data_IF_653630785216
#
_entry.id   IF_653630785216
#
_cell.length_a   1.000
_cell.length_b   1.000
_cell.length_c   1.000
_cell.angle_alpha   90.00
_cell.angle_beta   90.00
_cell.angle_gamma   90.00
#
_symmetry.space_group_name_H-M   'P 1'
#
loop_
_entity.id
_entity.type
_entity.pdbx_description
1 polymer ?
#
# COMPACT_ATOMS: atom_id res chain seq x y z
N UNK A 1 -31.72 -43.67 61.49
CA UNK A 1 -31.32 -43.70 62.54
C UNK A 1 -30.10 -42.37 62.55
N UNK A 2 -30.90 -41.34 63.32
CA UNK A 2 -30.11 -40.41 64.37
C UNK A 2 -29.14 -39.85 63.91
N UNK A 3 -29.14 -38.61 63.98
CA UNK A 3 -29.99 -37.53 64.43
C UNK A 3 -29.54 -35.82 64.32
N UNK A 4 -30.14 -34.77 63.90
CA UNK A 4 -30.19 -33.74 64.65
C UNK A 4 -29.40 -32.82 65.01
N UNK A 5 -29.41 -31.37 64.84
CA UNK A 5 -29.27 -30.69 65.56
C UNK A 5 -28.92 -29.48 64.71
N UNK A 6 -29.66 -27.97 64.45
CA UNK A 6 -29.97 -27.05 65.04
C UNK A 6 -28.76 -26.16 65.89
N UNK A 7 -28.46 -24.78 65.44
CA UNK A 7 -28.22 -24.00 65.86
C UNK A 7 -28.76 -22.38 65.11
N UNK A 8 -29.28 -21.66 65.27
CA UNK A 8 -29.63 -20.44 65.22
C UNK A 8 -28.99 -19.32 65.51
N UNK A 9 -28.26 -18.47 64.60
CA UNK A 9 -27.90 -17.28 64.72
C UNK A 9 -27.83 -16.31 63.46
N UNK A 10 -28.84 -15.34 63.76
CA UNK A 10 -29.41 -14.13 63.05
C UNK A 10 -28.41 -12.73 63.54
N UNK A 11 -28.54 -11.70 63.07
CA UNK A 11 -28.07 -10.71 61.92
C UNK A 11 -27.09 -9.89 62.10
N UNK A 12 -26.33 -9.46 61.45
CA UNK A 12 -25.75 -7.78 61.47
C UNK A 12 -24.68 -7.23 60.26
N UNK A 13 -25.29 -6.16 59.73
CA UNK A 13 -24.66 -5.20 58.59
C UNK A 13 -24.29 -5.54 57.56
N UNK A 14 -25.66 -4.82 56.89
CA UNK A 14 -25.73 -4.30 55.21
C UNK A 14 -24.93 -2.79 54.97
N UNK A 15 -23.56 -2.82 54.80
CA UNK A 15 -23.21 -2.22 55.24
C UNK A 15 -23.04 -1.88 53.36
N UNK A 16 -23.70 -1.20 52.68
CA UNK A 16 -24.17 -0.79 51.03
C UNK A 16 -23.02 -0.10 50.31
N UNK A 17 -21.92 -0.60 50.26
CA UNK A 17 -21.02 0.44 49.55
C UNK A 17 -21.11 0.73 48.25
N UNK A 18 -21.41 1.99 47.98
CA UNK A 18 -21.96 2.97 46.68
C UNK A 18 -20.57 3.02 46.40
N UNK A 19 -19.90 2.04 45.46
CA UNK A 19 -19.17 2.49 44.63
C UNK A 19 -19.43 3.45 43.43
N UNK A 20 -19.34 4.51 44.10
CA UNK A 20 -18.80 5.50 42.41
C UNK A 20 -18.17 5.29 42.01
N UNK A 21 -18.62 4.84 40.83
CA UNK A 21 -18.08 4.77 39.45
C UNK A 21 -17.75 6.14 39.11
N UNK A 22 -16.82 6.84 39.13
CA UNK A 22 -15.86 8.13 38.28
C UNK A 22 -15.49 7.66 37.06
N UNK A 23 -16.82 8.08 36.32
CA UNK A 23 -16.79 7.91 34.62
C UNK A 23 -15.39 9.06 34.61
N UNK A 24 -14.23 8.81 34.45
CA UNK A 24 -13.28 9.54 33.38
C UNK A 24 -13.56 9.18 32.38
N UNK A 25 -14.07 10.30 31.48
CA UNK A 25 -13.94 9.90 30.11
C UNK A 25 -12.82 9.71 29.49
N UNK A 26 -12.66 8.27 29.22
CA UNK A 26 -11.68 7.93 27.96
C UNK A 26 -11.90 8.33 26.86
N UNK A 27 -10.65 9.79 27.12
CA UNK A 27 -10.43 10.45 25.55
C UNK A 27 -9.96 9.33 25.06
N UNK A 28 -10.41 8.86 23.96
CA UNK A 28 -9.77 7.74 22.70
C UNK A 28 -8.93 8.10 22.44
N UNK A 29 -7.69 7.60 22.67
CA UNK A 29 -6.30 8.31 22.04
C UNK A 29 -6.08 8.50 21.36
N UNK A 30 -5.91 9.57 20.69
CA UNK A 30 -5.17 10.05 19.41
C UNK A 30 -4.69 8.57 18.53
N UNK A 31 -5.08 8.74 17.50
CA UNK A 31 -4.43 8.12 16.58
C UNK A 31 -3.04 8.28 15.68
N UNK A 32 -2.19 7.98 16.00
CA UNK A 32 -0.77 8.79 15.13
C UNK A 32 -0.73 7.98 13.74
N UNK A 33 -0.28 8.51 12.62
CA UNK A 33 -0.44 7.76 11.17
C UNK A 33 0.45 6.60 11.15
N UNK A 34 1.22 6.37 12.48
CA UNK A 34 2.20 4.95 12.17
C UNK A 34 1.41 3.83 12.57
N UNK A 35 0.31 4.10 13.67
CA UNK A 35 -0.49 3.04 14.40
C UNK A 35 -1.60 2.77 13.20
N UNK A 36 -2.07 4.30 12.73
CA UNK A 36 -3.29 3.80 11.14
C UNK A 36 -2.50 3.27 10.18
N UNK A 37 -1.34 2.95 9.42
CA UNK A 37 -0.61 2.11 8.84
C UNK A 37 -0.40 0.58 9.43
N UNK A 38 -0.19 0.74 10.41
CA UNK A 38 0.11 -0.82 10.92
C UNK A 38 -1.18 -1.43 10.92
N UNK A 39 -2.17 -1.46 11.70
CA UNK A 39 -3.47 -1.16 11.51
C UNK A 39 -4.22 -2.08 10.23
N UNK A 40 -3.81 -0.79 9.21
CA UNK A 40 -3.98 -1.25 8.07
C UNK A 40 -3.25 -2.22 6.89
N UNK A 41 -2.20 -2.23 7.25
CA UNK A 41 -1.34 -3.67 6.39
C UNK A 41 -1.81 -4.76 7.02
N UNK A 42 -1.95 -4.77 8.39
CA UNK A 42 -1.96 -6.30 9.20
C UNK A 42 -3.46 -6.39 8.18
N UNK A 43 -4.21 -5.96 7.94
CA UNK A 43 -5.85 -6.38 6.89
C UNK A 43 -5.54 -6.39 5.49
N UNK A 44 -4.38 -5.46 5.12
CA UNK A 44 -4.63 -5.18 3.22
C UNK A 44 -4.79 -6.76 2.36
N UNK A 45 -5.55 -6.64 1.74
CA UNK A 45 -5.47 -7.48 0.78
C UNK A 45 -4.29 -7.92 -0.54
N UNK A 46 -4.06 -7.13 -0.72
CA UNK A 46 -2.82 -6.97 -1.45
C UNK A 46 -1.41 -7.20 -1.05
N UNK A 47 -1.51 -6.65 0.32
CA UNK A 47 0.11 -7.31 0.83
C UNK A 47 -0.16 -9.10 1.03
N UNK A 48 -1.48 -9.46 1.49
CA UNK A 48 -1.61 -10.84 1.75
C UNK A 48 -1.58 -11.70 0.79
N UNK A 49 -1.93 -10.73 -0.57
CA UNK A 49 -2.14 -11.49 -1.91
C UNK A 49 -0.80 -11.69 -2.65
N UNK A 50 0.46 -10.77 -2.52
CA UNK A 50 1.51 -10.69 -2.13
C UNK A 50 2.53 -11.47 -1.47
N UNK A 51 2.63 -11.67 -0.40
CA UNK A 51 2.83 -12.72 0.59
C UNK A 51 2.87 -14.23 -0.14
N UNK A 52 1.47 -14.74 -0.19
CA UNK A 52 1.06 -15.51 -0.59
C UNK A 52 1.64 -16.20 -2.08
N UNK A 53 2.07 -15.32 -2.83
CA UNK A 53 2.76 -15.38 -4.09
C UNK A 53 4.27 -15.47 -3.78
N UNK A 54 4.35 -15.12 -2.88
CA UNK A 54 5.98 -14.97 -2.62
C UNK A 54 6.13 -16.66 -1.85
N UNK A 55 5.13 -16.98 -1.06
CA UNK A 55 5.27 -18.39 -0.32
C UNK A 55 4.70 -19.49 -1.36
N UNK A 56 4.25 -19.69 -2.28
CA UNK A 56 4.22 -20.41 -3.79
C UNK A 56 5.16 -20.59 -4.70
N UNK A 57 6.11 -19.25 -4.44
CA UNK A 57 7.24 -19.37 -5.51
C UNK A 57 8.36 -19.74 -4.69
N UNK A 58 8.73 -19.94 -3.03
CA UNK A 58 9.05 -20.94 -2.40
C UNK A 58 8.84 -22.40 -2.49
N UNK A 59 7.69 -22.59 -2.75
CA UNK A 59 7.07 -23.85 -3.23
C UNK A 59 7.47 -24.68 -4.60
N UNK A 60 7.19 -23.52 -5.51
CA UNK A 60 8.19 -23.81 -6.62
C UNK A 60 9.47 -24.06 -6.94
N UNK A 61 10.49 -23.51 -5.98
CA UNK A 61 11.79 -23.97 -5.58
C UNK A 61 11.64 -25.13 -5.33
N UNK A 62 11.16 -25.89 -4.12
CA UNK A 62 11.14 -27.56 -3.36
C UNK A 62 10.88 -28.59 -5.26
N UNK A 63 9.83 -27.74 -5.41
CA UNK A 63 9.22 -28.03 -7.18
C UNK A 63 10.52 -28.41 -7.87
N UNK A 64 11.04 -27.40 -7.91
CA UNK A 64 12.60 -27.30 -8.94
C UNK A 64 13.55 -28.37 -8.42
N UNK A 65 13.58 -28.33 -6.97
CA UNK A 65 14.57 -29.43 -6.41
C UNK A 65 14.17 -31.09 -7.25
N UNK A 66 12.72 -30.97 -6.63
CA UNK A 66 12.79 -32.57 -7.35
C UNK A 66 12.95 -32.99 -8.57
N UNK A 67 13.21 -32.02 -9.17
CA UNK A 67 14.31 -32.93 -10.72
C UNK A 67 15.57 -33.31 -9.84
N UNK A 68 16.32 -32.92 -9.21
CA UNK A 68 17.48 -34.30 -8.54
C UNK A 68 17.13 -35.73 -7.97
N UNK A 69 15.77 -35.22 -7.79
CA UNK A 69 15.17 -36.81 -7.15
C UNK A 69 14.93 -38.17 -8.36
N UNK A 70 15.39 -39.59 -7.98
CA UNK A 70 14.40 -39.89 -8.86
C UNK A 70 12.76 -39.60 -8.64
N UNK A 71 12.42 -40.26 -10.56
CA UNK A 71 11.11 -39.99 -10.56
C UNK A 71 10.35 -41.68 -10.90
N UNK A 72 9.13 -42.07 -10.29
CA UNK A 72 8.51 -42.91 -10.50
C UNK A 72 7.44 -43.27 -11.06
N UNK A 73 7.63 -44.28 -12.28
CA UNK A 73 6.27 -43.97 -13.25
C UNK A 73 5.54 -45.20 -12.79
N UNK A 74 4.47 -45.32 -12.63
CA UNK A 74 3.71 -46.87 -13.00
C UNK A 74 2.64 -46.72 -14.07
N UNK A 75 2.46 -47.50 -14.71
CA UNK A 75 1.62 -47.40 -16.03
C UNK A 75 0.54 -48.73 -16.06
N UNK A 76 -0.31 -49.03 -16.23
CA UNK A 76 -1.29 -50.48 -16.63
C UNK A 76 -2.20 -50.33 -17.17
N UNK A 77 -2.45 -51.24 -17.67
CA UNK A 77 -3.54 -52.09 -18.91
C UNK A 77 -3.62 -52.97 -19.50
N UNK A 78 -5.25 -53.13 -20.07
CA UNK A 78 -4.98 -54.32 -20.86
C UNK A 78 -4.28 -53.99 -22.22
N UNK A 79 -3.07 -55.40 -22.71
CA UNK A 79 -2.79 -55.72 -23.50
C UNK A 79 -3.82 -55.60 -24.90
N UNK A 80 -3.55 -55.02 -26.03
CA UNK A 80 -4.75 -55.09 -27.43
C UNK A 80 -6.15 -55.55 -27.44
N UNK A 81 -6.74 -54.57 -26.37
CA UNK A 81 -8.23 -54.76 -25.90
C UNK A 81 -8.83 -55.79 -25.57
N UNK A 82 -8.02 -56.82 -25.11
CA UNK A 82 -7.81 -57.85 -24.15
C UNK A 82 -8.27 -57.60 -23.34
N UNK A 83 -8.98 -57.99 -22.08
CA UNK A 83 -9.48 -57.46 -20.84
C UNK A 83 -9.04 -58.35 -19.79
N UNK A 84 -8.09 -59.89 -20.82
CA UNK A 84 -7.81 -60.99 -19.75
C UNK A 84 -6.13 -60.28 -19.86
N UNK A 85 -5.49 -60.11 -20.46
CA UNK A 85 -4.00 -59.84 -20.35
C UNK A 85 -4.03 -58.50 -19.65
N UNK A 86 -3.53 -58.17 -18.67
CA UNK A 86 -3.21 -57.04 -17.84
C UNK A 86 -1.61 -56.93 -17.83
N UNK A 87 -0.82 -55.60 -18.23
CA UNK A 87 0.41 -55.35 -18.48
C UNK A 87 0.53 -54.18 -16.99
N UNK A 88 1.46 -54.12 -16.33
CA UNK A 88 1.85 -53.85 -15.18
C UNK A 88 3.42 -53.05 -15.67
N UNK A 89 3.94 -51.67 -15.78
CA UNK A 89 5.09 -51.33 -16.08
C UNK A 89 5.27 -50.10 -14.63
N UNK A 90 6.17 -50.46 -14.04
CA UNK A 90 7.31 -50.11 -12.94
C UNK A 90 8.38 -49.25 -13.39
N UNK A 91 8.38 -47.87 -13.81
CA UNK A 91 9.73 -47.39 -13.94
C UNK A 91 10.05 -46.59 -13.37
N UNK A 92 11.44 -46.66 -12.95
CA UNK A 92 12.12 -45.70 -11.64
C UNK A 92 13.17 -45.38 -12.66
N UNK A 93 13.06 -43.48 -12.98
CA UNK A 93 14.04 -42.81 -13.77
C UNK A 93 15.09 -41.93 -12.87
N UNK A 94 16.35 -42.06 -12.83
CA UNK A 94 17.24 -40.74 -11.94
C UNK A 94 18.23 -40.28 -12.87
N UNK A 95 18.00 -38.97 -12.86
CA UNK A 95 19.14 -37.86 -13.57
C UNK A 95 20.23 -38.42 -12.84
N UNK A 96 21.48 -38.41 -13.63
CA UNK A 96 22.86 -38.59 -13.02
C UNK A 96 23.70 -37.70 -13.60
N UNK A 97 23.35 -37.06 -14.86
CA UNK A 97 23.59 -35.23 -15.63
C UNK A 97 23.10 -35.37 -16.28
N UNK A 98 22.76 -33.97 -16.58
CA UNK A 98 22.22 -32.55 -17.25
C UNK A 98 22.74 -31.80 -17.80
N UNK A 99 23.95 -31.51 -17.45
CA UNK A 99 24.44 -30.14 -18.22
C UNK A 99 24.12 -28.95 -17.27
N UNK A 100 23.88 -28.97 -15.94
CA UNK A 100 22.92 -28.05 -15.35
C UNK A 100 21.60 -27.69 -15.96
N UNK A 101 20.93 -28.53 -16.29
CA UNK A 101 19.50 -27.70 -16.83
C UNK A 101 18.61 -28.12 -15.33
N UNK A 102 18.63 -28.98 -14.87
CA UNK A 102 17.62 -28.62 -13.37
C UNK A 102 18.75 -27.63 -12.60
N UNK A 103 19.74 -27.73 -12.25
CA UNK A 103 20.24 -26.29 -11.49
C UNK A 103 19.85 -24.72 -12.04
N UNK A 104 19.91 -24.96 -13.13
CA UNK A 104 19.09 -23.57 -13.94
C UNK A 104 18.24 -23.16 -13.41
N UNK A 105 17.19 -24.69 -13.39
CA UNK A 105 15.81 -24.25 -13.19
C UNK A 105 15.33 -24.24 -11.63
N UNK A 106 16.07 -24.53 -10.97
CA UNK A 106 16.26 -24.36 -9.52
C UNK A 106 16.74 -22.91 -9.36
N UNK A 107 17.94 -22.37 -9.85
CA UNK A 107 18.45 -20.97 -9.84
C UNK A 107 17.12 -19.90 -10.53
N UNK A 108 16.20 -20.14 -11.30
CA UNK A 108 15.43 -19.40 -11.93
C UNK A 108 14.40 -19.09 -10.91
N UNK A 109 13.71 -20.35 -10.56
CA UNK A 109 12.90 -20.55 -9.32
C UNK A 109 13.47 -19.70 -8.27
N UNK A 110 14.62 -19.97 -7.41
CA UNK A 110 15.45 -19.21 -6.45
C UNK A 110 15.19 -17.54 -7.20
N UNK A 111 15.56 -17.16 -8.02
CA UNK A 111 15.47 -15.70 -8.57
C UNK A 111 13.81 -15.08 -8.76
N UNK A 112 13.28 -16.31 -9.11
CA UNK A 112 11.72 -15.32 -9.40
C UNK A 112 11.21 -15.52 -7.55
N UNK A 113 11.52 -16.54 -6.72
CA UNK A 113 10.70 -16.32 -5.43
C UNK A 113 11.35 -14.96 -4.46
N UNK A 114 12.95 -14.63 -5.14
CA UNK A 114 13.28 -13.03 -4.67
C UNK A 114 12.50 -11.91 -5.22
N UNK A 115 12.15 -12.63 -6.68
CA UNK A 115 11.94 -10.86 -7.07
C UNK A 115 10.17 -11.20 -6.44
N UNK A 116 9.77 -11.97 -6.12
CA UNK A 116 7.79 -12.43 -5.42
C UNK A 116 8.55 -11.85 -4.01
N UNK A 117 9.58 -11.67 -3.28
CA UNK A 117 9.58 -11.27 -2.00
C UNK A 117 9.89 -9.83 -2.18
N UNK A 118 10.73 -9.10 -2.98
CA UNK A 118 10.80 -7.46 -3.23
C UNK A 118 9.50 -7.02 -3.83
N UNK A 119 8.48 -8.09 -4.51
CA UNK A 119 7.33 -7.21 -4.80
C UNK A 119 6.59 -7.56 -3.54
N UNK A 120 6.59 -8.54 -2.32
CA UNK A 120 5.57 -7.74 -1.01
C UNK A 120 5.85 -6.54 -0.55
N UNK A 121 7.47 -6.26 -1.03
CA UNK A 121 7.86 -5.29 -0.06
C UNK A 121 7.28 -4.02 -0.79
N UNK A 122 7.45 -3.56 -1.92
CA UNK A 122 6.15 -2.68 -3.07
C UNK A 122 5.25 -2.46 -2.39
N UNK A 123 4.45 -3.99 -2.82
CA UNK A 123 2.98 -3.76 -2.03
C UNK A 123 2.83 -3.15 -0.97
N UNK A 124 3.80 -3.54 0.31
CA UNK A 124 3.56 -3.15 1.36
C UNK A 124 3.88 -1.17 1.78
N UNK A 125 4.85 -0.81 0.90
CA UNK A 125 4.53 0.49 0.56
C UNK A 125 3.54 1.16 -0.31
N UNK A 126 2.99 0.47 -0.93
CA UNK A 126 1.98 1.10 -2.04
C UNK A 126 0.73 1.11 -1.29
N UNK A 127 0.22 0.05 -0.31
CA UNK A 127 -0.82 -0.24 0.93
C UNK A 127 -0.67 0.75 1.90
N UNK A 128 0.75 1.04 2.39
CA UNK A 128 1.11 2.22 3.31
C UNK A 128 0.97 3.55 2.93
N UNK A 129 1.07 3.71 1.63
CA UNK A 129 1.09 5.20 0.76
C UNK A 129 -0.52 5.44 0.84
N UNK A 130 -1.68 4.73 0.23
CA UNK A 130 -2.76 4.89 -0.01
C UNK A 130 -3.57 4.63 1.45
N UNK A 131 -3.16 4.04 2.31
CA UNK A 131 -3.34 4.62 3.94
C UNK A 131 -2.91 5.55 4.57
N UNK A 132 -1.73 6.05 4.14
CA UNK A 132 -1.21 7.83 4.53
C UNK A 132 -1.92 8.42 4.27
N UNK A 133 -2.82 8.29 2.39
CA UNK A 133 -3.17 9.52 1.50
C UNK A 133 -4.50 9.44 2.06
N UNK A 134 -5.12 8.28 2.56
CA UNK A 134 -6.53 8.52 3.34
C UNK A 134 -6.96 9.25 4.68
N UNK A 135 -5.99 9.40 5.38
CA UNK A 135 -5.52 9.44 6.59
C UNK A 135 -5.48 11.17 6.36
N UNK A 136 -3.88 11.66 5.59
CA UNK A 136 -4.67 13.16 5.46
C UNK A 136 -5.78 13.89 4.54
N UNK A 137 -6.25 13.24 3.95
CA UNK A 137 -7.65 12.97 3.43
C UNK A 137 -8.73 13.73 4.31
N UNK A 138 -8.59 12.63 5.40
CA UNK A 138 -9.71 12.93 6.50
C UNK A 138 -8.91 14.49 7.30
N UNK A 139 -8.02 14.32 7.26
CA UNK A 139 -7.10 15.68 8.78
C UNK A 139 -7.62 16.93 7.38
N UNK A 140 -7.28 16.72 6.12
CA UNK A 140 -7.90 18.19 5.22
C UNK A 140 -9.37 18.44 5.56
N UNK A 141 -10.09 17.56 5.28
CA UNK A 141 -11.44 17.76 5.48
C UNK A 141 -12.38 17.94 6.88
N UNK A 142 -11.53 17.77 8.09
CA UNK A 142 -11.88 18.32 9.15
C UNK A 142 -11.25 20.25 9.46
N UNK A 143 -10.09 20.40 8.83
CA UNK A 143 -9.67 21.42 8.57
C UNK A 143 -10.76 22.22 7.95
N UNK A 144 -10.70 21.75 6.55
CA UNK A 144 -11.83 22.66 5.72
C UNK A 144 -13.21 22.80 6.28
N UNK A 145 -13.61 21.88 6.98
CA UNK A 145 -15.17 21.75 7.56
C UNK A 145 -15.05 23.30 8.83
N UNK A 146 -13.56 23.11 9.45
CA UNK A 146 -13.84 23.87 10.48
C UNK A 146 -13.31 25.51 9.95
N UNK A 147 -12.61 25.58 8.76
CA UNK A 147 -12.41 26.77 8.21
C UNK A 147 -13.72 27.37 7.70
N UNK A 148 -14.76 26.78 6.87
CA UNK A 148 -16.09 27.18 6.72
C UNK A 148 -16.67 27.89 7.57
N UNK A 149 -16.80 26.70 8.76
CA UNK A 149 -18.07 27.35 10.43
C UNK A 149 -16.66 28.52 10.55
N UNK A 150 -15.72 28.79 10.76
CA UNK A 150 -15.18 30.35 11.09
C UNK A 150 -15.73 31.14 10.21
N UNK A 151 -15.50 31.26 8.48
CA UNK A 151 -15.89 32.01 7.85
C UNK A 151 -17.48 32.10 7.70
N UNK A 152 -18.48 31.34 8.32
CA UNK A 152 -19.58 31.36 8.28
C UNK A 152 -20.06 32.31 10.09
N UNK A 153 -19.12 32.19 11.19
CA UNK A 153 -19.67 32.91 12.21
C UNK A 153 -18.90 34.23 11.81
N UNK A 154 -17.52 34.43 10.74
CA UNK A 154 -17.49 35.97 10.32
C UNK A 154 -18.37 37.11 9.49
N UNK A 155 -19.61 36.34 9.08
CA UNK A 155 -20.33 36.34 7.98
C UNK A 155 -21.54 36.66 8.46
N UNK A 156 -21.83 35.99 9.70
CA UNK A 156 -22.78 36.30 10.23
C UNK A 156 -22.62 37.34 11.51
N UNK A 157 -21.64 37.96 11.62
CA UNK A 157 -21.15 38.80 12.39
C UNK A 157 -21.29 40.35 11.67
N UNK A 158 -21.55 40.23 10.29
CA UNK A 158 -21.41 41.08 8.90
C UNK A 158 -22.54 41.08 9.06
N UNK A 159 -23.71 40.27 9.08
CA UNK A 159 -24.78 40.19 8.82
C UNK A 159 -25.50 40.98 9.93
N UNK A 160 -25.03 40.72 11.34
CA UNK A 160 -25.23 41.54 12.69
C UNK A 160 -25.49 42.99 12.82
N UNK A 161 -24.12 43.54 12.19
CA UNK A 161 -23.72 44.35 11.91
C UNK A 161 -24.16 45.13 11.08
N UNK A 162 -24.19 44.79 9.97
CA UNK A 162 -25.74 45.43 8.63
C UNK A 162 -27.05 45.65 9.36
N UNK A 163 -28.02 44.82 10.12
CA UNK A 163 -28.81 44.86 10.56
C UNK A 163 -29.24 45.75 11.40
N UNK A 164 -28.10 46.05 12.63
CA UNK A 164 -28.07 47.13 13.09
C UNK A 164 -28.12 48.25 12.48
N UNK A 165 -26.96 49.18 11.72
CA UNK A 165 -27.32 49.68 10.80
C UNK A 165 -28.56 50.22 9.72
N UNK A 166 -29.26 48.74 9.50
CA UNK A 166 -30.22 49.26 8.83
C UNK A 166 -31.45 49.70 9.84
N UNK A 167 -31.50 48.91 10.78
CA UNK A 167 -32.57 49.54 11.78
C UNK A 167 -32.33 51.19 12.86
N UNK A 168 -31.08 51.69 12.46
CA UNK A 168 -30.99 53.22 12.19
C UNK A 168 -30.86 54.16 11.34
N UNK A 169 -31.17 53.32 9.98
CA UNK A 169 -32.01 54.04 8.89
C UNK A 169 -30.32 54.36 7.85
N UNK A 170 -29.26 54.10 8.68
CA UNK A 170 -28.28 53.98 7.89
C UNK A 170 -28.04 53.11 6.77
N UNK A 171 -28.28 51.72 6.47
CA UNK A 171 -27.99 50.54 5.58
C UNK A 171 -29.63 50.43 4.67
N UNK A 172 -29.43 50.13 3.08
CA UNK A 172 -30.10 49.56 2.97
C UNK A 172 -30.57 48.51 2.68
N UNK A 173 -31.74 47.86 2.51
CA UNK A 173 -32.48 46.05 2.60
C UNK A 173 -31.65 45.55 1.45
N UNK A 174 -30.99 46.08 0.63
CA UNK A 174 -30.51 44.72 0.00
C UNK A 174 -29.00 44.61 0.21
N UNK A 175 -27.86 45.14 0.76
CA UNK A 175 -26.95 45.55 1.70
C UNK A 175 -27.19 44.25 2.92
N UNK A 176 -28.02 44.34 3.56
CA UNK A 176 -28.70 42.93 4.17
C UNK A 176 -29.06 41.57 3.14
N UNK A 177 -29.65 42.00 2.43
CA UNK A 177 -30.35 40.66 1.63
C UNK A 177 -29.02 40.28 0.89
N UNK A 178 -27.69 40.82 0.77
CA UNK A 178 -26.86 40.41 0.21
C UNK A 178 -25.78 39.39 1.02
N UNK A 179 -25.56 40.14 2.40
CA UNK A 179 -25.33 39.08 3.52
C UNK A 179 -26.04 38.07 3.93
N UNK A 180 -27.19 37.63 3.49
CA UNK A 180 -27.84 37.18 3.84
C UNK A 180 -27.69 35.87 2.66
N UNK A 181 -27.34 36.33 1.31
CA UNK A 181 -27.14 35.38 0.21
C UNK A 181 -25.50 35.09 0.27
N UNK A 182 -24.17 35.29 0.85
CA UNK A 182 -23.12 34.93 1.15
C UNK A 182 -23.03 34.13 2.47
N UNK A 183 -24.11 33.87 3.33
CA UNK A 183 -24.02 33.61 4.36
C UNK A 183 -24.84 32.18 4.19
N UNK A 184 -25.88 32.02 3.50
CA UNK A 184 -26.50 30.73 2.66
C UNK A 184 -25.83 29.91 2.02
N UNK A 185 -24.82 30.82 1.12
CA UNK A 185 -23.57 30.07 -0.16
C UNK A 185 -22.70 29.58 1.21
N UNK A 186 -22.41 30.05 2.05
CA UNK A 186 -21.08 29.61 3.19
C UNK A 186 -21.83 28.09 3.86
N UNK A 187 -23.39 28.26 3.95
CA UNK A 187 -24.02 26.78 4.82
C UNK A 187 -24.38 25.86 4.11
N UNK A 188 -24.44 26.27 2.45
CA UNK A 188 -24.59 25.12 1.29
C UNK A 188 -22.69 24.53 1.54
N UNK A 189 -21.71 25.68 0.87
CA UNK A 189 -20.40 24.89 1.20
C UNK A 189 -20.20 24.11 2.54
N UNK A 190 -20.70 24.29 3.76
CA UNK A 190 -20.50 23.48 5.06
C UNK A 190 -20.98 22.45 5.13
N UNK A 191 -22.36 22.48 4.28
CA UNK A 191 -22.86 20.88 3.83
C UNK A 191 -22.31 19.70 2.97
N UNK A 192 -21.46 20.52 2.03
CA UNK A 192 -20.85 19.63 0.79
C UNK A 192 -19.24 19.29 1.91
N UNK A 193 -18.81 20.12 2.72
CA UNK A 193 -17.36 19.74 3.43
C UNK A 193 -17.53 18.72 4.59
N UNK A 194 -18.71 18.73 4.67
CA UNK A 194 -19.55 17.33 5.94
C UNK A 194 -19.61 16.24 5.58
N UNK A 195 -19.90 16.44 3.55
CA UNK A 195 -20.35 14.99 2.93
C UNK A 195 -19.20 14.81 2.55
N UNK A 196 -17.89 15.43 2.35
CA UNK A 196 -16.62 14.59 1.61
C UNK A 196 -15.93 14.84 2.98
N UNK A 197 -16.07 15.47 4.46
CA UNK A 197 -15.41 14.29 5.43
C UNK A 197 -15.69 12.72 5.85
N UNK A 198 -17.11 13.10 5.65
CA UNK A 198 -18.30 11.39 5.98
C UNK A 198 -17.76 10.35 5.08
N UNK A 199 -17.52 11.08 3.48
CA UNK A 199 -16.60 9.87 2.51
C UNK A 199 -15.33 9.67 3.26
N UNK A 200 -14.16 10.78 3.39
CA UNK A 200 -13.37 10.52 3.38
C UNK A 200 -12.94 9.37 5.21
N UNK A 201 -13.73 10.09 6.25
CA UNK A 201 -14.37 9.03 7.07
C UNK A 201 -14.65 7.65 6.75
N UNK A 202 -15.13 7.07 5.69
CA UNK A 202 -15.94 5.95 5.32
C UNK A 202 -14.48 5.13 4.82
N UNK A 203 -13.49 5.72 4.04
CA UNK A 203 -12.63 5.07 3.53
C UNK A 203 -11.78 5.00 3.91
N UNK A 204 -11.41 5.56 4.52
CA UNK A 204 -10.24 5.60 5.75
C UNK A 204 -10.27 3.98 7.25
N UNK A 205 -12.23 3.92 7.49
CA UNK A 205 -12.60 3.05 8.12
C UNK A 205 -12.50 1.66 7.59
N UNK A 206 -12.70 1.70 6.27
CA UNK A 206 -12.65 0.53 5.02
C UNK A 206 -11.01 0.26 5.15
N UNK A 207 -10.46 1.02 5.02
CA UNK A 207 -9.01 0.68 4.32
C UNK A 207 -7.75 0.56 6.04
N UNK A 208 -8.11 1.14 6.64
CA UNK A 208 -7.22 0.44 8.22
C UNK A 208 -8.03 -0.50 9.28
N UNK A 209 -9.77 -0.53 8.96
CA UNK A 209 -10.67 -1.18 9.73
C UNK A 209 -10.88 -0.75 11.56
N UNK A 210 -10.70 0.24 11.31
CA UNK A 210 -11.14 1.39 12.64
C UNK A 210 -11.70 2.83 12.21
N UNK A 211 -13.10 3.18 12.87
CA UNK A 211 -13.33 4.61 12.71
C UNK A 211 -12.33 5.59 12.87
N UNK A 212 -11.96 6.59 12.47
CA UNK A 212 -11.33 7.82 12.45
C UNK A 212 -11.83 8.51 13.76
N UNK A 213 -11.19 8.21 15.01
CA UNK A 213 -11.27 9.17 16.21
C UNK A 213 -10.41 10.01 16.08
N UNK A 214 -9.47 11.10 16.99
CA UNK A 214 -9.01 11.99 17.07
C UNK A 214 -7.50 11.91 16.23
N UNK A 215 -7.44 12.09 14.96
CA UNK A 215 -6.19 12.37 14.25
C UNK A 215 -5.25 12.98 14.61
N UNK A 216 -3.65 12.67 14.51
CA UNK A 216 -3.00 13.52 14.89
C UNK A 216 -2.15 14.31 13.72
N UNK A 217 -1.86 15.36 13.50
CA UNK A 217 -1.27 15.84 12.55
C UNK A 217 0.45 15.46 12.13
N UNK A 218 0.79 14.17 11.54
CA UNK A 218 1.97 13.92 11.35
C UNK A 218 2.67 14.76 10.87
N UNK A 219 4.11 14.91 11.70
CA UNK A 219 5.42 15.87 11.89
C UNK A 219 5.57 15.86 10.06
N UNK A 220 6.56 16.93 9.83
CA UNK A 220 7.11 16.97 8.17
C UNK A 220 8.20 15.95 8.45
N UNK A 221 8.36 15.24 7.70
CA UNK A 221 9.50 14.05 7.12
C UNK A 221 10.24 14.88 6.26
N UNK A 222 11.76 14.92 6.76
CA UNK A 222 12.71 15.65 6.26
C UNK A 222 13.29 14.78 5.39
N UNK A 223 12.52 14.03 4.60
CA UNK A 223 13.20 13.00 3.60
C UNK A 223 14.25 13.60 2.50
N UNK A 224 13.93 15.07 2.15
CA UNK A 224 14.55 15.29 1.04
C UNK A 224 16.02 15.72 1.49
N UNK A 225 16.18 16.14 2.99
CA UNK A 225 17.41 16.31 3.33
C UNK A 225 18.44 14.83 3.29
N UNK A 226 17.41 14.33 4.20
CA UNK A 226 18.08 12.64 4.48
C UNK A 226 18.13 12.13 2.85
N UNK A 227 18.10 12.17 2.51
CA UNK A 227 18.38 11.94 0.61
C UNK A 227 19.66 13.13 -0.21
N UNK A 228 19.91 13.92 0.48
CA UNK A 228 20.79 14.81 0.25
C UNK A 228 21.98 14.27 1.06
N UNK A 229 21.97 14.03 2.33
CA UNK A 229 22.81 13.55 2.57
C UNK A 229 23.39 12.09 2.24
N UNK A 230 22.56 11.55 1.89
CA UNK A 230 23.05 10.24 1.81
C UNK A 230 23.10 9.94 -0.23
N UNK A 231 24.29 8.95 -0.64
CA UNK A 231 24.33 8.58 -2.10
C UNK A 231 22.70 8.01 -2.16
N UNK A 232 22.22 9.14 -3.31
CA UNK A 232 20.83 8.99 -3.83
C UNK A 232 21.07 7.81 -4.95
N UNK A 233 22.05 7.31 -5.19
CA UNK A 233 22.41 6.27 -6.51
C UNK A 233 22.77 4.97 -5.37
N UNK A 234 22.74 4.87 -4.94
CA UNK A 234 22.60 3.61 -3.48
C UNK A 234 21.43 3.09 -3.30
N UNK A 235 20.69 4.83 -2.64
CA UNK A 235 19.18 4.19 -2.21
C UNK A 235 18.27 3.83 -3.83
N UNK A 236 18.47 4.48 -4.84
CA UNK A 236 17.80 3.84 -5.86
C UNK A 236 18.00 2.34 -6.09
N UNK A 237 19.50 2.15 -5.95
CA UNK A 237 19.76 0.81 -6.03
C UNK A 237 19.33 -0.08 -4.81
N UNK A 238 19.37 0.24 -4.22
CA UNK A 238 18.47 -0.58 -2.71
C UNK A 238 17.01 -0.57 -2.78
N UNK A 239 16.34 0.39 -3.04
CA UNK A 239 15.29 0.04 -3.18
C UNK A 239 14.08 -1.06 -4.26
N UNK A 240 13.09 -1.61 -2.90
CA UNK A 240 12.29 -2.52 -3.62
C UNK A 240 11.88 -2.91 -5.16
N UNK A 241 11.45 -1.65 -5.93
CA UNK A 241 11.24 -1.75 -7.52
C UNK A 241 12.56 -2.04 -8.22
N UNK A 242 13.63 -1.50 -7.61
CA UNK A 242 14.85 -1.65 -8.62
C UNK A 242 15.56 -3.26 -8.20
N UNK A 243 15.04 -3.45 -6.88
CA UNK A 243 15.87 -5.18 -6.35
C UNK A 243 14.74 -5.82 -7.75
N UNK A 244 13.34 -5.72 -7.43
CA UNK A 244 12.66 -6.53 -8.27
C UNK A 244 13.36 -6.67 -9.76
N UNK A 245 13.04 -5.26 -10.03
CA UNK A 245 13.63 -5.43 -11.81
C UNK A 245 14.65 -6.47 -11.68
N UNK A 246 16.63 -6.26 -11.31
CA UNK A 246 17.30 -6.78 -11.01
C UNK A 246 17.03 -8.55 -11.10
N UNK A 247 15.92 -9.06 -9.58
CA UNK A 247 15.96 -10.31 -9.83
C UNK A 247 15.35 -10.43 -11.28
N UNK A 248 14.20 -10.18 -11.80
CA UNK A 248 14.19 -10.19 -13.03
C UNK A 248 14.82 -10.62 -14.24
N UNK A 249 16.01 -10.08 -14.67
CA UNK A 249 17.05 -9.76 -15.21
C UNK A 249 17.91 -11.63 -14.70
N UNK A 250 17.98 -11.46 -13.35
CA UNK A 250 18.57 -13.37 -12.63
C UNK A 250 17.70 -14.41 -13.14
N UNK A 251 16.37 -14.07 -13.03
CA UNK A 251 15.17 -15.24 -13.76
C UNK A 251 16.01 -15.09 -15.13
N UNK A 252 15.79 -14.03 -15.71
CA UNK A 252 16.06 -14.39 -17.55
C UNK A 252 17.53 -15.15 -17.80
N UNK A 253 18.44 -14.50 -16.91
CA UNK A 253 19.97 -15.50 -17.05
C UNK A 253 19.69 -16.65 -16.60
N UNK A 254 19.04 -16.90 -15.65
CA UNK A 254 19.03 -18.98 -15.35
C UNK A 254 18.66 -18.97 -16.12
N UNK A 255 17.29 -18.79 -17.11
CA UNK A 255 16.62 -19.42 -18.16
C UNK A 255 17.42 -19.68 -19.14
N UNK A 256 18.62 -18.63 -19.94
CA UNK A 256 19.60 -18.59 -20.67
C UNK A 256 20.65 -19.99 -20.48
N UNK A 257 20.74 -20.18 -19.27
CA UNK A 257 21.31 -21.46 -18.91
C UNK A 257 21.10 -22.91 -19.23
N UNK A 258 19.63 -22.65 -18.83
CA UNK A 258 18.26 -23.79 -19.00
C UNK A 258 18.45 -23.82 -20.37
N UNK A 259 17.90 -23.07 -21.47
CA UNK A 259 18.05 -23.08 -22.92
C UNK A 259 19.37 -24.01 -23.46
N UNK A 260 20.57 -23.60 -22.90
CA UNK A 260 21.79 -24.16 -23.19
C UNK A 260 21.32 -25.40 -23.08
N UNK A 261 21.79 -25.68 -21.71
CA UNK A 261 21.83 -27.05 -21.13
C UNK A 261 20.39 -28.11 -21.93
N UNK A 262 19.52 -27.47 -22.18
CA UNK A 262 18.48 -28.27 -22.83
C UNK A 262 19.07 -28.94 -24.55
N UNK A 263 19.62 -28.41 -25.01
CA UNK A 263 20.62 -29.02 -25.96
C UNK A 263 21.40 -29.77 -26.04
N UNK A 264 21.85 -30.36 -24.98
CA UNK A 264 22.53 -31.17 -24.77
C UNK A 264 22.04 -32.59 -24.16
N UNK A 265 22.52 -33.60 -24.52
CA UNK A 265 21.69 -35.18 -23.91
C UNK A 265 21.94 -35.59 -22.26
N UNK A 266 20.80 -35.57 -22.02
CA UNK A 266 20.58 -35.82 -20.23
C UNK A 266 21.05 -37.77 -20.24
N UNK A 267 21.62 -37.57 -18.92
CA UNK A 267 21.87 -39.42 -19.01
C UNK A 267 21.25 -39.30 -17.82
N UNK A 268 20.33 -40.47 -18.04
CA UNK A 268 19.40 -40.86 -16.72
C UNK A 268 19.61 -42.76 -16.41
N UNK A 269 19.76 -42.51 -15.41
CA UNK A 269 19.84 -44.58 -15.09
C UNK A 269 18.22 -44.44 -14.63
N UNK A 270 17.87 -45.99 -15.76
CA UNK A 270 16.42 -46.54 -15.34
C UNK A 270 16.26 -47.59 -14.90
N UNK A 271 15.78 -48.10 -14.43
CA UNK A 271 15.49 -49.61 -13.81
C UNK A 271 13.80 -49.60 -14.16
N UNK A 272 13.59 -50.89 -14.63
CA UNK A 272 11.90 -50.78 -15.13
C UNK A 272 11.57 -52.55 -14.67
N UNK A 273 10.84 -52.52 -14.36
CA UNK A 273 10.07 -53.79 -13.87
C UNK A 273 8.65 -54.37 -14.85
N UNK A 274 8.69 -55.11 -15.68
CA UNK A 274 7.12 -55.27 -16.59
C UNK A 274 6.63 -56.89 -16.18
N UNK A 275 5.85 -56.30 -16.45
CA UNK A 275 4.51 -57.64 -15.51
C UNK A 275 3.53 -57.93 -16.47
N UNK A 276 3.74 -58.72 -17.32
CA UNK A 276 2.75 -59.14 -18.54
C UNK A 276 2.06 -60.87 -18.56
N UNK A 277 1.00 -60.48 -19.10
CA UNK A 277 0.39 -61.99 -18.86
C UNK A 277 0.39 -62.59 -20.23
N UNK A 278 1.34 -63.54 -20.69
CA UNK A 278 1.11 -64.26 -22.11
C UNK A 278 0.43 -65.78 -22.10
N UNK A 279 -0.41 -65.74 -22.60
CA UNK A 279 -0.79 -67.25 -22.78
C UNK A 279 -1.76 -67.44 -21.09
N UNK A 280 -2.32 -66.82 -20.63
CA UNK A 280 -2.51 -67.74 -18.92
C UNK A 280 -1.22 -67.21 -17.91
N UNK A 281 0.14 -67.13 -18.82
CA UNK A 281 1.24 -67.07 -17.95
C UNK A 281 1.87 -65.88 -17.56
N UNK A 282 1.90 -65.54 -16.56
CA UNK A 282 2.57 -64.54 -15.60
C UNK A 282 4.13 -64.12 -16.52
N UNK A 283 4.56 -63.38 -16.73
CA UNK A 283 5.91 -62.74 -17.28
C UNK A 283 6.10 -62.10 -16.42
N UNK A 284 7.45 -61.91 -15.66
CA UNK A 284 8.41 -60.70 -14.79
C UNK A 284 9.80 -60.64 -15.81
N UNK A 285 10.26 -59.13 -15.91
CA UNK A 285 11.12 -58.83 -16.88
C UNK A 285 11.63 -57.74 -15.62
N UNK A 286 12.82 -57.85 -15.48
CA UNK A 286 13.15 -56.39 -14.92
C UNK A 286 14.42 -56.02 -15.62
N UNK A 287 14.57 -54.50 -15.97
CA UNK A 287 15.71 -54.29 -16.60
C UNK A 287 16.61 -53.19 -15.90
N UNK A 288 17.94 -53.38 -16.14
CA UNK A 288 18.67 -51.63 -15.73
C UNK A 288 19.61 -51.00 -16.95
N UNK A 289 19.11 -50.14 -17.04
CA UNK A 289 20.05 -49.26 -18.22
C UNK A 289 20.14 -47.94 -18.21
N UNK A 290 21.72 -47.80 -18.40
CA UNK A 290 21.85 -46.27 -18.64
C UNK A 290 21.12 -45.36 -20.47
N UNK A 291 21.04 -44.35 -20.08
CA UNK A 291 19.39 -43.76 -21.10
C UNK A 291 20.61 -43.07 -21.54
N UNK A 292 20.73 -42.20 -22.39
CA UNK A 292 20.90 -40.79 -23.16
C UNK A 292 19.91 -40.65 -24.21
N UNK A 293 18.92 -39.19 -23.32
CA UNK A 293 18.08 -38.44 -23.89
C UNK A 293 18.21 -37.24 -24.07
N UNK A 294 17.98 -36.84 -25.66
CA UNK A 294 18.11 -35.69 -26.29
C UNK A 294 17.07 -35.21 -26.85
N UNK A 295 16.30 -34.57 -26.90
CA UNK A 295 14.94 -33.94 -27.12
C UNK A 295 15.68 -32.43 -28.40
N UNK A 296 16.45 -33.26 -29.49
CA UNK A 296 17.14 -32.39 -30.41
C UNK A 296 16.24 -31.90 -31.51
N UNK A 297 15.34 -32.83 -31.74
CA UNK A 297 14.46 -32.74 -32.93
C UNK A 297 13.08 -32.97 -33.14
N UNK A 298 12.82 -32.05 -32.40
CA UNK A 298 11.40 -31.28 -32.46
C UNK A 298 11.16 -30.26 -33.68
N UNK A 299 12.03 -30.09 -34.77
CA UNK A 299 12.01 -29.43 -35.53
C UNK A 299 13.53 -28.06 -35.41
N UNK A 300 13.81 -27.86 -35.99
CA UNK A 300 15.30 -26.92 -36.11
C UNK A 300 14.98 -25.92 -35.15
N UNK A 301 13.79 -25.43 -34.25
CA UNK A 301 13.26 -24.54 -33.21
C UNK A 301 14.02 -24.42 -31.88
N UNK A 302 14.00 -25.63 -31.89
CA UNK A 302 15.28 -25.72 -30.71
C UNK A 302 16.46 -25.18 -30.64
N UNK A 303 17.06 -24.77 -31.70
CA UNK A 303 18.53 -24.66 -31.82
C UNK A 303 18.07 -22.95 -31.51
N UNK A 304 16.98 -22.19 -31.69
CA UNK A 304 16.81 -21.22 -31.31
C UNK A 304 16.07 -20.60 -30.26
N UNK A 305 15.70 -21.36 -29.39
CA UNK A 305 15.51 -21.26 -28.11
C UNK A 305 17.06 -20.32 -27.20
N UNK A 306 17.92 -20.84 -27.38
CA UNK A 306 19.13 -20.29 -26.37
C UNK A 306 19.39 -18.84 -27.17
N UNK A 307 18.75 -18.20 -28.71
CA UNK A 307 19.00 -16.77 -29.03
C UNK A 307 17.45 -16.23 -28.70
N UNK A 308 16.73 -16.65 -28.24
CA UNK A 308 15.44 -16.11 -27.62
C UNK A 308 15.30 -15.65 -26.38
N UNK A 309 15.92 -16.79 -25.25
CA UNK A 309 16.41 -16.61 -24.41
C UNK A 309 17.36 -15.10 -24.15
N UNK A 310 18.31 -15.01 -24.86
CA UNK A 310 19.48 -14.28 -24.49
C UNK A 310 18.77 -12.66 -24.70
N UNK A 311 17.93 -12.60 -25.99
CA UNK A 311 17.39 -11.72 -26.56
C UNK A 311 16.33 -11.12 -24.84
N UNK A 312 15.57 -12.10 -24.64
CA UNK A 312 14.90 -11.80 -23.52
C UNK A 312 15.74 -11.41 -21.55
N UNK A 313 17.26 -11.79 -21.81
CA UNK A 313 17.72 -11.11 -20.82
C UNK A 313 18.14 -9.94 -20.92
N UNK A 314 18.45 -9.56 -22.37
CA UNK A 314 19.08 -8.46 -22.84
C UNK A 314 17.63 -7.35 -22.53
N UNK A 315 16.65 -7.50 -22.65
CA UNK A 315 15.65 -6.66 -22.20
C UNK A 315 15.15 -6.87 -21.00
N UNK A 316 15.24 -7.43 -20.13
CA UNK A 316 14.92 -7.79 -18.69
C UNK A 316 16.30 -6.79 -18.48
N UNK A 317 17.13 -6.90 -18.76
CA UNK A 317 18.73 -5.70 -18.26
C UNK A 317 18.00 -4.74 -18.55
N UNK A 318 17.48 -4.23 -19.68
CA UNK A 318 17.00 -2.85 -20.41
C UNK A 318 15.81 -2.17 -19.44
N UNK A 319 15.18 -3.31 -19.22
CA UNK A 319 14.14 -3.33 -17.91
C UNK A 319 14.64 -2.50 -16.78
N UNK A 320 15.68 -2.94 -15.87
CA UNK A 320 16.20 -2.44 -14.53
C UNK A 320 17.11 -1.69 -14.90
N UNK A 321 17.44 -1.14 -15.86
CA UNK A 321 18.26 0.33 -16.23
C UNK A 321 17.33 1.03 -16.48
N UNK A 322 15.90 0.81 -17.29
CA UNK A 322 14.83 1.94 -17.11
C UNK A 322 14.06 2.27 -16.12
N UNK A 323 13.86 1.40 -14.99
CA UNK A 323 13.69 1.45 -14.06
C UNK A 323 14.52 2.09 -12.43
N UNK A 324 15.80 1.91 -12.50
CA UNK A 324 16.34 3.06 -11.88
C UNK A 324 16.48 4.77 -12.59
N UNK A 325 16.57 4.37 -13.72
CA UNK A 325 16.03 6.05 -14.60
C UNK A 325 15.04 6.82 -13.72
N UNK A 326 13.98 6.05 -14.04
CA UNK A 326 12.32 6.10 -13.89
C UNK A 326 12.37 6.76 -12.14
N UNK A 327 12.83 5.95 -11.33
CA UNK A 327 12.54 6.22 -9.91
C UNK A 327 13.33 7.32 -9.95
N UNK A 328 14.67 7.75 -10.34
CA UNK A 328 15.23 9.31 -10.61
C UNK A 328 14.20 10.25 -10.47
N UNK A 329 13.94 10.14 -12.18
CA UNK A 329 12.92 11.14 -12.23
C UNK A 329 11.97 11.42 -11.41
N UNK A 330 10.85 10.29 -10.82
CA UNK A 330 9.75 10.35 -10.34
C UNK A 330 10.81 11.66 -8.96
N UNK A 331 11.50 10.86 -8.14
CA UNK A 331 12.02 11.55 -6.98
C UNK A 331 12.34 13.03 -7.53
N UNK A 332 13.18 13.38 -8.50
CA UNK A 332 13.13 14.67 -8.82
C UNK A 332 12.06 15.76 -9.02
N UNK A 333 11.07 14.83 -9.79
CA UNK A 333 9.77 15.64 -9.94
C UNK A 333 8.98 15.77 -8.28
N UNK A 334 8.93 15.39 -7.76
CA UNK A 334 8.34 15.39 -6.93
C UNK A 334 8.82 16.15 -5.36
N UNK A 335 10.06 16.44 -5.33
CA UNK A 335 11.19 17.71 -4.78
C UNK A 335 10.83 18.71 -5.53
N UNK A 336 11.31 19.02 -6.95
CA UNK A 336 10.80 20.47 -7.51
C UNK A 336 9.71 20.63 -7.24
N UNK A 337 8.24 19.50 -7.07
CA UNK A 337 7.09 19.90 -7.00
C UNK A 337 6.58 20.71 -5.57
N UNK A 338 7.48 19.57 -4.62
CA UNK A 338 7.82 19.65 -2.86
C UNK A 338 8.32 21.08 -2.57
N UNK A 339 9.33 21.74 -3.55
CA UNK A 339 10.22 23.46 -3.56
C UNK A 339 8.69 24.41 -4.08
N UNK A 340 7.94 24.16 -5.16
CA UNK A 340 7.46 24.74 -5.76
C UNK A 340 5.75 25.49 -4.35
N UNK A 341 5.33 23.90 -4.10
CA UNK A 341 4.89 23.76 -3.06
C UNK A 341 4.44 25.08 -2.17
N UNK A 342 6.11 24.61 -1.50
CA UNK A 342 6.55 25.13 -0.49
C UNK A 342 6.35 26.89 0.04
N UNK A 343 6.92 27.36 -2.11
CA UNK A 343 7.07 28.89 -2.12
C UNK A 343 5.80 29.26 -1.76
N UNK A 344 4.46 28.42 -2.76
CA UNK A 344 3.14 29.07 -2.45
C UNK A 344 2.67 28.74 -1.26
N UNK A 345 2.64 27.84 -0.41
CA UNK A 345 2.34 28.28 0.71
C UNK A 345 2.64 29.51 1.42
N UNK A 346 4.23 29.77 1.63
CA UNK A 346 4.41 30.79 2.20
C UNK A 346 3.60 32.03 1.69
N UNK A 347 3.41 32.05 -0.06
CA UNK A 347 2.68 33.32 -0.45
C UNK A 347 1.13 33.35 -0.13
N UNK A 348 1.28 32.23 0.24
CA UNK A 348 -0.69 32.20 0.37
C UNK A 348 -0.81 32.69 2.00
N UNK A 349 -0.01 32.27 3.20
CA UNK A 349 -0.01 32.59 4.40
C UNK A 349 0.24 34.10 4.68
N UNK A 350 0.82 34.64 3.70
CA UNK A 350 0.79 36.18 3.80
C UNK A 350 -0.55 36.68 3.53
N UNK A 351 -0.57 35.98 1.95
CA UNK A 351 -2.08 36.48 1.72
C UNK A 351 -3.12 36.58 2.50
N UNK A 352 -3.44 35.49 3.36
CA UNK A 352 -4.40 35.13 4.51
C UNK A 352 -4.17 36.27 5.60
N UNK A 353 -3.01 36.65 5.62
CA UNK A 353 -2.46 37.55 6.78
C UNK A 353 -2.90 39.16 6.46
N UNK A 354 -2.45 39.33 4.85
CA UNK A 354 -2.54 40.61 4.58
C UNK A 354 -4.60 41.01 3.98
N UNK A 355 -5.29 39.67 4.00
CA UNK A 355 -6.46 39.52 3.75
C UNK A 355 -6.68 40.00 5.43
N UNK A 356 -6.97 39.77 6.56
CA UNK A 356 -7.50 39.67 7.51
C UNK A 356 -7.11 41.02 7.56
N UNK A 357 -5.59 41.55 7.97
CA UNK A 357 -5.67 42.81 8.43
C UNK A 357 -6.41 43.71 7.20
N UNK A 358 -6.72 43.58 6.03
CA UNK A 358 -7.62 44.63 5.53
C UNK A 358 -8.98 44.36 6.10
N UNK A 359 -9.34 42.86 5.95
CA UNK A 359 -10.90 42.62 6.82
C UNK A 359 -10.99 43.43 8.34
N UNK A 360 -10.46 43.41 8.70
CA UNK A 360 -10.58 44.33 10.23
C UNK A 360 -10.26 45.93 10.22
N UNK A 361 -9.78 46.55 8.90
CA UNK A 361 -9.67 47.63 8.89
C UNK A 361 -11.24 48.26 7.96
N UNK A 362 -11.45 47.30 7.36
CA UNK A 362 -12.63 47.42 6.33
C UNK A 362 -14.11 47.22 7.54
N UNK A 363 -14.10 46.47 8.25
CA UNK A 363 -14.97 46.55 9.42
C UNK A 363 -14.76 47.83 10.30
N UNK A 364 -13.92 48.16 10.76
CA UNK A 364 -13.83 49.49 11.39
C UNK A 364 -14.84 50.54 10.70
N UNK A 365 -13.84 50.53 9.11
CA UNK A 365 -14.69 51.40 7.95
C UNK A 365 -16.11 51.52 7.90
N UNK A 366 -16.48 50.48 8.39
CA UNK A 366 -17.96 50.00 7.46
C UNK A 366 -18.53 50.13 8.84
N UNK A 367 -18.33 50.00 10.16
CA UNK A 367 -18.68 50.59 11.43
C UNK A 367 -19.25 51.98 11.87
N UNK A 368 -18.40 53.39 10.89
CA UNK A 368 -18.34 54.17 10.58
C UNK A 368 -19.19 54.93 9.55
N UNK A 369 -19.51 54.10 8.88
CA UNK A 369 -20.18 54.39 7.47
C UNK A 369 -19.38 55.09 6.67
N UNK A 370 -18.01 54.32 6.70
CA UNK A 370 -17.10 54.84 5.67
C UNK A 370 -16.76 53.83 4.29
N UNK A 371 -17.42 52.70 4.63
CA UNK A 371 -17.48 51.27 3.80
C UNK A 371 -18.50 50.72 3.26
N UNK A 372 -18.99 50.09 2.73
CA UNK A 372 -20.00 49.47 1.77
C UNK A 372 -19.81 47.79 2.59
N UNK A 373 -20.81 47.22 2.98
CA UNK A 373 -20.87 45.83 2.81
C UNK A 373 -20.87 44.82 2.00
N UNK A 374 -20.45 45.44 1.08
CA UNK A 374 -19.88 44.64 -0.27
C UNK A 374 -18.15 44.23 -0.46
N UNK A 375 -17.92 45.56 0.05
CA UNK A 375 -15.97 45.75 0.20
C UNK A 375 -16.05 44.54 1.31
N UNK A 376 -16.81 44.81 2.57
CA UNK A 376 -16.14 43.83 3.48
C UNK A 376 -16.57 42.04 2.99
N UNK A 377 -17.55 42.01 2.46
CA UNK A 377 -18.05 40.64 1.90
C UNK A 377 -17.21 40.29 1.12
N UNK A 378 -16.67 41.06 -0.13
CA UNK A 378 -15.52 40.67 -1.14
C UNK A 378 -14.01 39.82 -0.16
N UNK A 379 -13.74 41.06 0.65
CA UNK A 379 -12.38 40.66 1.32
C UNK A 379 -12.61 39.17 2.15
N UNK A 380 -13.40 39.57 3.18
CA UNK A 380 -13.90 38.01 3.57
C UNK A 380 -14.04 36.87 2.39
N UNK A 381 -14.31 36.54 1.59
CA UNK A 381 -14.25 35.59 0.95
C UNK A 381 -13.16 35.61 -0.08
N UNK A 382 -12.23 36.74 -0.02
CA UNK A 382 -10.79 36.52 -0.76
C UNK A 382 -9.92 36.12 0.09
N UNK A 383 -10.09 36.32 1.62
CA UNK A 383 -9.58 35.59 3.10
C UNK A 383 -10.39 33.83 2.80
N UNK A 384 -11.39 33.17 2.83
CA UNK A 384 -11.93 31.97 3.08
C UNK A 384 -11.24 31.08 1.52
N UNK A 385 -11.22 31.71 0.51
CA UNK A 385 -10.49 30.90 -0.27
C UNK A 385 -9.25 30.59 -0.43
N UNK A 386 -8.41 31.68 -0.01
CA UNK A 386 -6.49 31.53 0.03
C UNK A 386 -6.28 30.84 1.76
N UNK A 387 -7.39 30.50 2.33
CA UNK A 387 -7.51 29.56 3.68
C UNK A 387 -7.53 28.48 3.29
N UNK A 388 -8.83 27.77 2.72
CA UNK A 388 -8.84 27.01 1.56
C UNK A 388 -7.46 26.38 0.85
N UNK A 389 -7.15 27.06 -0.22
CA UNK A 389 -6.02 26.97 -0.96
C UNK A 389 -4.58 26.27 -0.12
N UNK A 390 -4.41 27.32 0.69
CA UNK A 390 -3.22 26.75 2.39
C UNK A 390 -3.63 25.55 2.77
N UNK A 391 -4.67 25.10 3.06
CA UNK A 391 -5.04 24.07 3.45
C UNK A 391 -4.57 22.89 2.45
N UNK A 392 -5.35 23.41 1.23
CA UNK A 392 -4.91 22.06 0.22
C UNK A 392 -3.29 21.86 -0.47
N UNK A 393 -3.11 22.93 -0.33
CA UNK A 393 -1.14 23.16 -0.37
C UNK A 393 -0.30 22.66 0.72
N UNK A 394 -0.84 22.51 1.79
CA UNK A 394 0.13 22.27 3.19
C UNK A 394 -0.60 20.09 3.26
N UNK A 395 -0.97 19.95 2.68
CA UNK A 395 -1.68 18.66 2.80
C UNK A 395 -1.10 17.89 1.81
N UNK A 396 -0.94 18.40 0.44
CA UNK A 396 -0.26 18.20 -0.57
C UNK A 396 1.21 18.07 -0.63
N UNK A 397 1.47 19.28 -0.24
CA UNK A 397 3.25 18.85 0.41
C UNK A 397 3.39 18.13 1.38
N UNK A 398 3.07 17.30 2.41
CA UNK A 398 2.85 16.30 2.99
C UNK A 398 3.04 14.86 2.38
N UNK A 399 2.00 15.06 1.87
CA UNK A 399 1.80 14.04 0.62
C UNK A 399 2.94 13.24 -0.33
N UNK A 400 3.48 14.55 -0.71
CA UNK A 400 4.81 14.36 -1.69
C UNK A 400 6.14 13.84 -0.65
N UNK A 401 6.10 13.94 0.45
CA UNK A 401 7.10 13.45 0.92
C UNK A 401 6.97 12.26 1.18
N UNK A 402 5.63 11.73 1.72
CA UNK A 402 5.07 10.44 1.48
C UNK A 402 5.16 9.66 0.53
N UNK A 403 4.91 9.91 -0.64
CA UNK A 403 5.23 9.56 -1.86
C UNK A 403 6.17 9.04 -2.75
N UNK A 404 7.41 10.06 -2.05
CA UNK A 404 8.98 10.18 -2.23
C UNK A 404 9.29 8.77 -1.30
N UNK A 405 9.13 8.74 0.02
CA UNK A 405 9.23 7.97 0.61
C UNK A 405 9.03 6.53 -0.02
N UNK A 406 7.48 6.19 0.08
CA UNK A 406 6.99 4.53 -1.11
C UNK A 406 7.91 4.73 -2.25
N UNK A 407 8.19 5.78 -3.53
CA UNK A 407 9.06 5.18 -4.35
C UNK A 407 10.58 4.42 -4.27
N UNK A 408 10.86 4.92 -3.11
CA UNK A 408 12.31 4.61 -2.58
C UNK A 408 12.27 3.49 -1.93
N UNK A 409 11.04 2.86 -1.34
CA UNK A 409 10.89 1.74 -0.35
C UNK A 409 10.99 2.11 0.97
N UNK A 410 11.19 3.10 1.19
CA UNK A 410 11.83 3.46 2.88
C UNK A 410 10.15 3.88 3.67
N UNK A 411 9.14 4.13 3.06
CA UNK A 411 8.21 4.40 4.09
C UNK A 411 7.25 3.62 5.27
N UNK A 412 7.77 1.96 5.03
CA UNK A 412 7.85 1.14 6.20
C UNK A 412 8.57 1.24 7.41
N UNK A 413 10.01 1.42 6.81
CA UNK A 413 10.75 1.69 7.89
C UNK A 413 11.04 3.23 8.50
N UNK A 414 10.67 4.26 7.62
CA UNK A 414 10.46 5.81 8.09
C UNK A 414 9.07 5.53 9.55
N UNK A 415 7.91 4.74 8.96
CA UNK A 415 7.06 5.16 9.67
C UNK A 415 7.18 3.99 11.54
N UNK A 416 8.19 3.02 11.08
CA UNK A 416 8.35 2.15 12.11
C UNK A 416 9.44 2.13 13.09
N UNK A 417 10.31 3.43 12.49
CA UNK A 417 11.69 4.05 13.18
C UNK A 417 10.91 4.92 13.94
N UNK A 418 9.68 5.77 14.08
CA UNK A 418 9.35 6.60 14.74
C UNK A 418 9.10 6.00 16.17
N UNK A 419 8.68 4.74 16.23
CA UNK A 419 8.20 4.50 17.52
C UNK A 419 9.16 3.96 18.33
N UNK A 420 10.33 3.78 17.65
CA UNK A 420 11.60 3.35 19.04
C UNK A 420 12.07 4.96 19.37
N UNK A 421 11.66 5.79 18.66
CA UNK A 421 12.19 6.95 19.29
C UNK A 421 11.21 8.24 20.32
N UNK A 422 9.90 7.46 20.25
CA UNK A 422 8.88 8.16 21.20
C UNK A 422 8.55 7.60 22.72
N UNK A 423 9.53 6.49 22.40
CA UNK A 423 8.84 5.84 24.35
C UNK A 423 10.02 5.92 25.04
#
# INVERSE_FOLDING_TARGET
MRGVSVLKGRPRGQAALWLLCLGVPLSAPAIPIDQAVRAGLAIHPEVRSAMAEADRAGTEVEIAKGGYYPTVAMSGGPQEFDLGEVVYDLTVSQMLYDWGRVTSKVDSASATQRKLSEAVLVARDDAALDIVETYLDVLASERRVETVRQHIQRLDGIREMTQARGSDGYADRSELDRANLELARAQEQLSLEKGNLQDARNQYAILVGQDPSELVEPEPMSLQRYLASSDLARVIRESPLQRKAVEDANVAEAQVREAKASLLPQLNLEASALRREIGGRPESDSVMSLRFRMDTFQGLSNFRRPTAAQQRLESARWTADAMQRDIRRQLQTLFDNGDTLRWREQSLSQQVTEAEQVGELYREQFEVGRRDVIDLLNVQRERFEAERQLISLHIERKRIEYRAAAQVGLLGALLENRLNHGS
#
